data_IF_683957603540
#
_entry.id   IF_683957603540
#
_cell.length_a   1.000
_cell.length_b   1.000
_cell.length_c   1.000
_cell.angle_alpha   90.00
_cell.angle_beta   90.00
_cell.angle_gamma   90.00
#
_symmetry.space_group_name_H-M   'P 1'
#
loop_
_entity.id
_entity.type
_entity.pdbx_description
1 polymer ?
#
# COMPACT_ATOMS: atom_id res chain seq x y z
N UNK A 1 -30.97 15.87 -4.26
CA UNK A 1 -30.07 15.24 -5.26
C UNK A 1 -29.17 13.58 -5.28
N UNK A 2 -29.39 13.12 -7.26
CA UNK A 2 -28.93 11.57 -7.47
C UNK A 2 -27.64 11.64 -7.17
N UNK A 3 -26.78 10.42 -6.39
CA UNK A 3 -26.00 10.08 -6.20
C UNK A 3 -25.37 9.68 -7.46
N UNK A 4 -24.24 10.17 -8.57
CA UNK A 4 -23.81 9.76 -9.66
C UNK A 4 -23.68 8.60 -9.01
N UNK A 5 -23.49 7.39 -10.06
CA UNK A 5 -23.09 6.00 -9.73
C UNK A 5 -21.84 5.89 -9.53
N UNK A 6 -21.19 6.34 -8.65
CA UNK A 6 -19.28 6.34 -8.38
C UNK A 6 -19.51 4.40 -8.93
N UNK A 7 -18.37 4.35 -10.23
CA UNK A 7 -18.16 3.08 -10.52
C UNK A 7 -16.65 2.49 -9.87
N UNK A 8 -17.18 1.72 -9.22
CA UNK A 8 -15.82 1.04 -8.61
C UNK A 8 -14.76 0.71 -9.26
N UNK A 9 -13.60 0.74 -9.30
CA UNK A 9 -12.05 0.20 -9.73
C UNK A 9 -12.06 -1.28 -9.58
N UNK A 10 -12.34 -2.06 -10.69
CA UNK A 10 -12.49 -3.85 -10.52
C UNK A 10 -11.07 -4.11 -11.63
N UNK A 11 -10.05 -4.91 -10.37
CA UNK A 11 -8.71 -5.04 -11.39
C UNK A 11 -9.13 -7.43 -11.31
N UNK A 12 -9.74 -7.92 -12.22
CA UNK A 12 -9.82 -9.05 -12.24
C UNK A 12 -8.42 -10.12 -12.22
N UNK A 13 -8.55 -11.36 -11.68
CA UNK A 13 -7.33 -12.16 -11.75
C UNK A 13 -7.07 -12.38 -13.29
N UNK A 14 -8.12 -13.07 -14.17
CA UNK A 14 -8.01 -13.59 -15.27
C UNK A 14 -7.25 -12.69 -16.35
N UNK A 15 -7.26 -12.07 -16.07
CA UNK A 15 -6.33 -10.52 -17.13
C UNK A 15 -5.01 -10.36 -16.16
N UNK A 16 -4.58 -10.69 -15.35
CA UNK A 16 -3.42 -10.58 -14.58
C UNK A 16 -2.38 -10.64 -15.52
N UNK A 17 -1.44 -9.82 -15.98
CA UNK A 17 0.04 -10.33 -16.80
C UNK A 17 1.02 -10.86 -15.30
N UNK A 18 1.02 -12.23 -15.93
CA UNK A 18 2.52 -13.02 -15.17
C UNK A 18 3.68 -12.17 -14.52
N UNK A 19 4.14 -12.08 -13.33
CA UNK A 19 5.38 -11.08 -12.89
C UNK A 19 6.19 -12.03 -12.27
N UNK A 20 7.37 -12.84 -12.85
CA UNK A 20 8.32 -13.64 -12.94
C UNK A 20 8.75 -13.76 -11.44
N UNK A 21 8.30 -12.57 -10.68
CA UNK A 21 8.58 -13.21 -8.81
C UNK A 21 7.61 -12.74 -7.88
N UNK A 22 6.34 -13.02 -8.58
CA UNK A 22 5.03 -13.07 -7.56
C UNK A 22 4.39 -14.70 -8.55
N UNK A 23 3.22 -15.16 -7.49
CA UNK A 23 2.62 -16.27 -7.74
C UNK A 23 1.46 -15.61 -9.06
N UNK A 24 1.11 -16.42 -9.93
CA UNK A 24 -0.02 -15.98 -10.82
C UNK A 24 -1.21 -15.88 -10.05
N UNK A 25 -2.24 -14.97 -10.78
CA UNK A 25 -3.32 -14.57 -10.41
C UNK A 25 -3.28 -14.15 -9.10
N UNK A 26 -2.65 -13.75 -7.98
CA UNK A 26 -2.62 -13.28 -6.87
C UNK A 26 -2.73 -11.66 -6.79
N UNK A 27 -2.42 -10.59 -7.76
CA UNK A 27 -2.10 -9.43 -7.40
C UNK A 27 -3.48 -9.25 -7.06
N UNK A 28 -4.82 -9.11 -7.77
CA UNK A 28 -6.29 -8.77 -7.06
C UNK A 28 -5.90 -9.15 -5.15
N UNK A 29 -5.74 -10.08 -4.72
CA UNK A 29 -5.48 -10.31 -3.45
C UNK A 29 -5.00 -9.25 -3.24
N UNK A 30 -3.35 -9.58 -3.11
CA UNK A 30 -2.88 -8.28 -2.59
C UNK A 30 -3.45 -7.31 -2.35
N UNK A 31 -4.25 -6.45 -3.07
CA UNK A 31 -5.06 -4.95 -3.14
C UNK A 31 -5.76 -5.28 -1.46
N UNK A 32 -6.21 -6.19 -1.63
CA UNK A 32 -7.73 -6.44 -0.29
C UNK A 32 -6.84 -7.03 0.72
N UNK A 33 -5.29 -7.37 0.85
CA UNK A 33 -4.12 -7.88 1.87
C UNK A 33 -3.85 -6.23 2.12
N UNK A 34 -3.79 -5.58 1.24
CA UNK A 34 -3.36 -3.98 1.01
C UNK A 34 -4.24 -3.28 2.24
N UNK A 35 -5.68 -3.28 2.00
CA UNK A 35 -6.64 -2.62 2.71
C UNK A 35 -6.47 -3.52 4.32
N UNK A 36 -6.76 -4.46 4.29
CA UNK A 36 -6.41 -4.87 5.84
C UNK A 36 -5.41 -4.58 6.73
N UNK A 37 -4.38 -4.22 5.83
CA UNK A 37 -3.09 -3.64 7.05
C UNK A 37 -3.47 -2.72 6.94
N UNK A 38 -3.98 -1.80 5.68
CA UNK A 38 -4.18 -0.06 6.30
C UNK A 38 -5.10 -0.18 7.37
N UNK A 39 -6.29 -1.09 7.43
CA UNK A 39 -7.12 -1.00 8.30
C UNK A 39 -6.57 -0.96 10.08
N UNK A 40 -5.41 -2.20 9.92
CA UNK A 40 -4.91 -2.75 10.88
C UNK A 40 -3.96 -2.04 11.71
N UNK A 41 -3.75 -0.88 10.67
CA UNK A 41 -2.48 0.00 11.13
C UNK A 41 -3.24 1.27 11.32
N UNK A 42 -5.06 1.30 11.77
CA UNK A 42 -5.73 2.48 11.49
C UNK A 42 -5.43 3.55 10.91
N UNK A 43 -4.33 3.28 9.81
CA UNK A 43 -4.62 4.69 8.75
C UNK A 43 -5.53 4.81 8.14
N UNK A 44 -6.34 4.40 7.69
CA UNK A 44 -7.43 4.57 6.32
C UNK A 44 -6.90 5.25 5.46
N UNK A 45 -5.43 4.65 4.88
CA UNK A 45 -5.16 5.15 3.63
C UNK A 45 -5.22 4.56 2.23
N UNK A 46 -5.86 3.39 2.76
CA UNK A 46 -5.94 2.76 1.13
C UNK A 46 -7.99 2.78 1.15
N UNK A 47 -8.31 2.88 0.22
CA UNK A 47 -9.33 2.76 0.08
C UNK A 47 -10.42 1.36 0.33
N UNK A 48 -11.56 1.41 0.65
CA UNK A 48 -12.02 0.46 0.86
C UNK A 48 -11.88 -0.94 -0.32
N UNK A 49 -11.71 -1.77 -0.05
CA UNK A 49 -11.24 -2.96 -1.46
C UNK A 49 -12.23 -4.48 -0.62
N UNK A 50 -12.20 -5.01 -1.46
CA UNK A 50 -12.70 -6.30 -1.53
C UNK A 50 -12.54 -7.38 -2.25
N UNK A 51 -12.52 -8.59 -2.08
CA UNK A 51 -12.20 -9.42 -3.15
C UNK A 51 -13.66 -9.98 -3.46
N UNK A 52 -14.12 -10.42 -4.85
CA UNK A 52 -15.33 -10.98 -5.43
C UNK A 52 -15.25 -11.88 -6.34
N UNK A 53 -15.52 -13.53 -6.15
CA UNK A 53 -15.40 -14.26 -7.26
C UNK A 53 -16.58 -13.69 -8.51
N UNK A 54 -17.56 -13.43 -8.22
CA UNK A 54 -18.48 -13.11 -8.86
C UNK A 54 -18.80 -11.92 -9.51
N UNK A 55 -17.38 -11.32 -9.83
CA UNK A 55 -17.17 -10.25 -10.70
C UNK A 55 -17.62 -10.04 -12.12
N UNK A 56 -18.12 -9.18 -12.96
CA UNK A 56 -18.59 -9.32 -14.24
C UNK A 56 -17.32 -9.83 -15.31
N UNK A 57 -16.00 -9.77 -14.86
CA UNK A 57 -15.32 -10.02 -15.59
C UNK A 57 -14.32 -11.39 -14.74
N UNK A 58 -15.03 -12.10 -14.01
CA UNK A 58 -14.48 -13.01 -13.23
C UNK A 58 -14.02 -12.23 -11.99
N UNK A 59 -13.31 -13.58 -11.09
CA UNK A 59 -12.62 -13.44 -9.78
C UNK A 59 -11.57 -12.20 -9.76
N UNK A 60 -11.65 -10.91 -8.85
CA UNK A 60 -10.81 -10.10 -8.43
C UNK A 60 -11.10 -8.93 -7.69
N UNK A 61 -10.41 -8.13 -7.50
CA UNK A 61 -10.69 -7.23 -6.26
C UNK A 61 -11.92 -6.47 -7.03
N UNK A 62 -12.35 -5.41 -5.69
CA UNK A 62 -13.52 -4.55 -6.06
C UNK A 62 -13.01 -3.03 -5.18
N UNK A 63 -12.18 -2.13 -5.67
CA UNK A 63 -11.80 -1.54 -4.95
C UNK A 63 -13.04 0.52 -4.80
N UNK A 64 -13.16 0.55 -4.16
CA UNK A 64 -13.76 2.04 -3.73
C UNK A 64 -13.56 3.38 -4.37
N UNK A 65 -14.12 3.73 -5.66
CA UNK A 65 -13.32 4.94 -6.36
C UNK A 65 -13.53 5.89 -5.30
N UNK A 66 -12.35 7.06 -5.28
CA UNK A 66 -12.52 8.19 -4.36
C UNK A 66 -12.11 9.20 -5.91
N UNK A 67 -12.93 10.35 -5.70
CA UNK A 67 -12.63 11.34 -6.23
C UNK A 67 -11.42 12.36 -6.22
N UNK A 68 -11.12 12.67 -6.93
CA UNK A 68 -9.25 13.08 -7.14
C UNK A 68 -8.67 13.97 -8.08
N UNK A 69 -8.19 15.05 -7.79
CA UNK A 69 -7.10 15.96 -9.31
C UNK A 69 -6.31 15.06 -9.68
N UNK A 70 -6.25 14.67 -10.52
CA UNK A 70 -5.10 13.73 -11.12
C UNK A 70 -3.80 14.28 -11.36
N UNK A 71 -3.93 15.91 -11.43
CA UNK A 71 -2.79 16.49 -11.42
C UNK A 71 -2.20 16.83 -9.95
N UNK A 72 -2.78 17.08 -9.25
CA UNK A 72 -2.45 16.94 -7.70
C UNK A 72 -1.71 15.89 -7.41
N UNK A 73 -0.41 15.56 -7.64
CA UNK A 73 -0.28 14.22 -7.28
C UNK A 73 1.43 14.66 -6.72
N UNK A 74 2.00 13.58 -5.52
CA UNK A 74 3.02 13.44 -4.91
C UNK A 74 4.34 14.59 -5.85
N UNK A 75 4.56 14.79 -6.68
CA UNK A 75 5.47 15.86 -7.14
C UNK A 75 5.16 17.29 -6.96
N UNK A 76 3.55 17.36 -7.37
CA UNK A 76 2.84 18.80 -7.18
C UNK A 76 2.70 19.03 -5.67
N UNK A 77 2.74 18.01 -4.69
CA UNK A 77 2.41 18.36 -3.40
C UNK A 77 3.10 19.63 -3.06
N UNK A 78 2.75 20.61 -1.94
CA UNK A 78 3.30 21.34 -1.14
C UNK A 78 4.14 20.34 0.26
N UNK A 79 5.23 21.53 0.86
CA UNK A 79 5.41 20.70 1.78
C UNK A 79 4.83 20.60 2.83
N UNK A 80 3.75 21.03 3.81
CA UNK A 80 2.50 20.57 4.19
C UNK A 80 2.15 19.28 4.01
N UNK A 81 1.72 19.23 2.92
CA UNK A 81 1.01 17.84 2.14
C UNK A 81 2.35 16.51 2.15
N UNK A 82 2.95 16.81 1.92
CA UNK A 82 4.47 15.87 2.06
C UNK A 82 4.73 15.47 3.43
N UNK A 83 4.67 16.49 4.42
CA UNK A 83 5.10 15.85 5.68
C UNK A 83 3.76 15.09 6.28
N UNK A 84 2.63 14.98 5.81
CA UNK A 84 0.98 14.26 5.77
C UNK A 84 1.63 12.42 5.66
N UNK A 85 2.70 12.27 4.99
CA UNK A 85 2.49 11.20 4.31
C UNK A 85 3.48 10.04 5.10
N UNK A 86 4.07 10.14 6.05
CA UNK A 86 4.44 9.43 7.27
C UNK A 86 3.74 7.88 7.34
N UNK A 87 2.70 8.18 7.62
CA UNK A 87 2.11 6.51 7.46
C UNK A 87 1.73 6.32 5.87
N UNK A 88 1.98 6.38 5.02
CA UNK A 88 2.17 5.92 3.20
C UNK A 88 3.79 4.89 3.76
N UNK A 89 4.48 6.11 3.87
CA UNK A 89 6.23 5.57 4.13
C UNK A 89 5.79 4.34 5.03
N UNK A 90 5.28 4.41 6.14
CA UNK A 90 5.45 3.42 7.11
C UNK A 90 4.35 2.00 6.44
N UNK A 91 3.73 2.19 6.15
CA UNK A 91 2.62 1.07 5.12
C UNK A 91 3.51 0.35 4.44
N UNK A 92 3.97 1.47 3.41
CA UNK A 92 4.90 1.13 2.08
C UNK A 92 6.02 0.14 2.47
N UNK A 93 6.87 0.58 3.58
CA UNK A 93 7.55 -0.41 4.29
C UNK A 93 6.95 -1.77 4.81
N UNK A 94 6.55 -2.15 5.73
CA UNK A 94 5.18 -3.09 6.25
C UNK A 94 4.67 -3.77 4.58
N UNK A 95 4.15 -3.03 3.65
CA UNK A 95 3.63 -3.62 2.87
C UNK A 95 4.43 -4.57 1.67
N UNK A 96 6.22 -3.75 1.46
CA UNK A 96 6.96 -3.89 0.95
C UNK A 96 6.43 -3.73 -0.95
N UNK A 97 5.80 -2.04 -1.05
CA UNK A 97 5.84 -1.85 -1.69
C UNK A 97 6.58 -1.74 -2.96
N UNK A 98 6.59 -2.62 -3.81
CA UNK A 98 7.22 -2.72 -5.10
C UNK A 98 7.28 -1.83 -6.33
N UNK A 99 6.02 -0.85 -6.15
CA UNK A 99 5.73 -0.03 -7.27
C UNK A 99 5.06 1.50 -7.20
N UNK A 100 5.42 1.78 -5.34
CA UNK A 100 5.09 3.48 -5.27
C UNK A 100 5.28 4.27 -6.08
N UNK A 101 4.69 4.91 -7.59
CA UNK A 101 4.71 5.73 -7.94
C UNK A 101 4.16 7.13 -7.54
N UNK A 102 4.22 8.45 -8.15
CA UNK A 102 3.51 9.91 -7.52
C UNK A 102 2.20 9.91 -7.76
N UNK A 103 1.47 9.27 -8.60
CA UNK A 103 -0.15 9.55 -8.84
C UNK A 103 -0.17 8.02 -7.99
N UNK A 104 -0.15 7.67 -7.15
CA UNK A 104 -0.70 6.33 -6.56
C UNK A 104 -0.99 6.84 -5.18
N UNK A 105 -0.92 8.15 -5.14
CA UNK A 105 -0.70 9.11 -3.76
C UNK A 105 -1.33 10.56 -4.08
N UNK A 106 -3.09 10.49 -3.57
CA UNK A 106 -3.57 11.71 -3.92
C UNK A 106 -4.62 12.18 -2.58
N UNK A 107 -5.26 13.41 -2.48
CA UNK A 107 -5.90 13.87 -1.78
C UNK A 107 -7.60 13.63 -2.25
N UNK A 108 -8.14 13.24 -1.57
CA UNK A 108 -9.82 13.10 -1.89
C UNK A 108 -10.34 14.60 -2.33
N UNK A 109 -11.06 14.90 -2.93
CA UNK A 109 -11.84 15.84 -3.41
C UNK A 109 -12.98 16.18 -2.60
N UNK A 110 -13.01 17.50 -1.38
CA UNK A 110 -13.75 17.54 -0.81
C UNK A 110 -13.54 17.69 0.56
N UNK A 111 -12.61 16.45 1.02
CA UNK A 111 -12.65 16.07 2.11
C UNK A 111 -10.97 15.76 2.40
N UNK A 112 -10.03 16.06 1.75
CA UNK A 112 -8.47 16.38 1.96
C UNK A 112 -8.23 15.06 2.77
N UNK A 113 -8.92 13.99 2.75
CA UNK A 113 -8.17 12.74 2.80
C UNK A 113 -7.29 12.48 2.11
N UNK A 114 -5.94 11.71 3.12
CA UNK A 114 -4.83 11.20 1.90
C UNK A 114 -5.16 9.58 1.80
N UNK A 115 -5.09 8.96 0.47
CA UNK A 115 -5.22 8.08 -0.07
C UNK A 115 -4.37 7.30 -0.44
N UNK A 116 -3.56 6.13 -0.92
CA UNK A 116 -2.74 5.16 -1.73
C UNK A 116 -3.57 4.55 -2.33
N UNK A 117 -3.14 4.25 -3.72
CA UNK A 117 -3.75 2.87 -4.54
C UNK A 117 -2.88 2.26 -5.33
N UNK A 118 -3.20 1.03 -5.61
CA UNK A 118 -2.29 0.11 -6.70
C UNK A 118 -1.30 -0.43 -6.01
N UNK A 119 -1.80 -1.63 -4.81
CA UNK A 119 -0.89 -2.32 -4.12
C UNK A 119 -0.68 -3.73 -4.86
N UNK A 120 -1.37 -4.46 -5.84
CA UNK A 120 -1.31 -5.81 -6.35
C UNK A 120 0.41 -5.84 -6.28
N UNK A 121 1.13 -5.12 -6.82
CA UNK A 121 2.86 -5.34 -6.38
C UNK A 121 3.49 -5.38 -4.56
N UNK A 122 2.45 -5.60 -3.91
CA UNK A 122 3.37 -5.95 -2.52
C UNK A 122 3.43 -7.11 -2.05
N UNK A 123 4.41 -7.59 -0.79
CA UNK A 123 3.91 -8.02 0.24
C UNK A 123 5.20 -9.28 0.10
N UNK A 124 5.62 -9.05 -1.23
CA UNK A 124 7.07 -9.65 -0.80
C UNK A 124 7.84 -9.90 -0.26
N UNK A 125 8.07 -11.42 0.14
CA UNK A 125 9.04 -11.93 1.38
C UNK A 125 10.32 -11.47 1.13
N UNK A 126 11.35 -10.96 0.15
CA UNK A 126 12.25 -10.16 -0.22
C UNK A 126 12.36 -9.11 -0.16
N UNK A 127 13.08 -8.17 0.38
CA UNK A 127 13.04 -6.90 0.29
C UNK A 127 12.88 -5.85 -1.22
N UNK A 128 11.62 -5.55 -1.47
CA UNK A 128 11.50 -5.23 -3.08
C UNK A 128 10.82 -3.71 -2.78
N UNK A 129 11.19 -2.53 -1.81
CA UNK A 129 10.64 -1.36 -1.20
C UNK A 129 11.00 -0.75 -2.87
N UNK A 130 10.36 -0.28 -3.54
CA UNK A 130 10.74 0.61 -4.40
C UNK A 130 9.50 2.17 -4.41
N UNK A 131 9.91 3.06 -3.86
CA UNK A 131 9.16 4.55 -3.61
C UNK A 131 9.72 5.71 -4.36
N UNK A 132 8.62 6.45 -4.51
CA UNK A 132 8.96 8.06 -4.41
C UNK A 132 9.49 9.10 -3.25
N UNK A 133 9.01 8.30 -2.45
CA UNK A 133 8.41 9.25 -0.94
C UNK A 133 10.11 8.71 -0.38
N UNK A 134 11.44 9.46 -0.85
CA UNK A 134 12.28 8.70 0.18
C UNK A 134 12.80 10.25 1.32
N UNK A 135 11.90 11.42 1.08
CA UNK A 135 12.23 12.09 2.10
C UNK A 135 12.63 11.99 3.73
N UNK A 136 11.41 11.03 3.95
CA UNK A 136 11.85 10.66 5.39
C UNK A 136 13.23 9.27 6.15
N UNK A 137 13.87 9.19 5.01
CA UNK A 137 15.30 8.36 5.24
C UNK A 137 15.62 8.52 5.80
N UNK A 138 15.96 7.80 7.17
CA UNK A 138 16.58 8.16 8.30
C UNK A 138 16.10 9.09 9.62
N UNK A 139 15.00 9.58 8.95
CA UNK A 139 14.62 10.48 10.63
C UNK A 139 13.64 9.26 11.45
N UNK A 140 13.48 9.97 12.88
CA UNK A 140 12.37 9.14 13.44
C UNK A 140 11.24 8.85 12.86
N UNK A 141 10.69 7.54 13.63
CA UNK A 141 9.10 7.36 12.71
C UNK A 141 8.63 7.86 14.41
N UNK A 142 7.17 8.50 14.39
CA UNK A 142 6.43 8.38 15.41
C UNK A 142 6.31 7.69 16.37
N UNK A 143 5.84 8.17 17.55
CA UNK A 143 5.26 6.54 17.95
C UNK A 143 3.94 6.33 18.33
N UNK A 144 3.13 7.48 17.69
CA UNK A 144 1.52 7.33 17.24
C UNK A 144 1.75 5.82 16.22
N UNK A 145 2.81 6.24 15.24
CA UNK A 145 2.46 5.42 14.19
C UNK A 145 3.06 3.95 14.23
N UNK A 146 4.11 3.95 15.06
CA UNK A 146 4.68 2.61 16.00
C UNK A 146 4.08 1.94 16.53
N UNK A 147 2.84 2.41 17.27
CA UNK A 147 1.51 1.73 18.20
C UNK A 147 0.98 0.29 17.79
N UNK A 148 0.64 0.79 16.59
CA UNK A 148 -0.19 -0.61 16.00
C UNK A 148 0.99 -1.76 15.37
N UNK A 149 1.91 -1.62 15.52
CA UNK A 149 2.94 -2.41 15.11
C UNK A 149 3.11 -3.58 16.41
N UNK A 150 2.60 -3.53 17.63
CA UNK A 150 2.91 -4.23 18.64
C UNK A 150 1.82 -5.05 18.47
N UNK A 151 0.83 -4.92 17.56
CA UNK A 151 -0.27 -6.29 16.87
C UNK A 151 0.41 -6.97 15.96
N UNK A 152 1.27 -6.71 15.63
CA UNK A 152 1.82 -7.23 14.32
C UNK A 152 1.98 -8.94 14.27
N UNK A 153 2.30 -9.54 15.26
CA UNK A 153 2.63 -10.86 15.39
C UNK A 153 1.47 -11.11 15.19
N UNK A 154 -0.06 -10.85 15.92
CA UNK A 154 -1.24 -11.63 15.96
C UNK A 154 -1.78 -11.38 14.58
N UNK A 155 -1.52 -11.01 13.54
CA UNK A 155 -2.06 -10.43 12.44
C UNK A 155 -2.34 -11.68 11.32
N UNK A 156 -1.87 -12.91 11.69
CA UNK A 156 -2.17 -13.66 10.84
C UNK A 156 -2.77 -14.27 10.37
N UNK A 157 -4.18 -14.51 10.66
CA UNK A 157 -5.37 -14.61 10.34
C UNK A 157 -6.13 -13.59 9.65
N UNK A 158 -5.88 -12.27 9.44
CA UNK A 158 -6.20 -11.11 9.33
C UNK A 158 -5.43 -11.80 7.41
N UNK A 159 -4.65 -11.97 6.98
CA UNK A 159 -3.69 -12.29 5.77
C UNK A 159 -3.55 -13.84 5.48
N UNK A 160 -4.01 -14.80 6.10
CA UNK A 160 -3.76 -16.36 5.51
C UNK A 160 -4.73 -16.47 4.03
N UNK A 161 -6.03 -15.64 3.83
CA UNK A 161 -6.56 -15.93 2.96
C UNK A 161 -5.85 -15.24 1.54
N UNK A 162 -4.90 -14.50 1.87
CA UNK A 162 -4.37 -13.36 0.75
C UNK A 162 -3.47 -13.56 0.83
N UNK A 163 -2.13 -13.87 1.33
CA UNK A 163 -0.69 -14.33 1.17
C UNK A 163 -0.20 -15.67 1.93
N UNK A 164 0.61 -15.72 1.55
CA UNK A 164 1.59 -16.93 2.19
C UNK A 164 2.03 -16.63 3.38
N UNK A 165 2.44 -18.31 4.13
CA UNK A 165 2.53 -17.92 5.42
C UNK A 165 4.23 -17.37 5.51
N UNK A 166 4.93 -17.23 4.22
CA UNK A 166 6.73 -16.83 4.40
C UNK A 166 6.35 -15.12 4.08
N UNK A 167 5.28 -14.84 3.39
CA UNK A 167 5.02 -13.10 3.23
C UNK A 167 4.58 -12.35 4.61
N UNK A 168 3.88 -13.43 5.36
CA UNK A 168 3.11 -13.14 6.37
C UNK A 168 4.11 -12.93 7.18
N UNK A 169 5.38 -13.51 7.71
CA UNK A 169 6.43 -13.70 8.18
C UNK A 169 7.18 -12.54 8.14
N UNK A 170 7.18 -12.13 6.79
CA UNK A 170 7.68 -11.04 6.49
C UNK A 170 7.38 -9.86 6.85
N UNK A 171 6.15 -9.60 6.95
CA UNK A 171 5.49 -8.51 7.57
C UNK A 171 6.19 -8.01 8.72
N UNK A 172 5.80 -9.49 9.56
CA UNK A 172 5.78 -9.35 11.11
C UNK A 172 7.66 -8.97 11.29
N UNK A 173 8.64 -9.55 10.53
CA UNK A 173 9.42 -9.39 10.69
C UNK A 173 10.18 -7.64 10.45
N UNK A 174 9.08 -7.01 9.56
CA UNK A 174 9.71 -5.80 9.02
C UNK A 174 8.92 -5.24 10.18
N UNK A 175 7.89 -5.21 10.75
CA UNK A 175 7.25 -4.53 11.43
C UNK A 175 8.50 -4.90 13.28
N UNK A 176 9.03 -5.73 13.61
CA UNK A 176 9.85 -5.84 14.58
C UNK A 176 10.80 -5.02 14.40
N UNK A 177 11.77 -4.93 13.01
CA UNK A 177 13.07 -4.23 13.21
C UNK A 177 12.31 -2.84 12.76
N UNK A 178 11.56 -2.62 12.45
CA UNK A 178 10.88 -0.77 12.89
C UNK A 178 10.41 -0.77 14.11
N UNK A 179 9.88 -1.53 14.85
CA UNK A 179 10.00 -1.07 16.30
C UNK A 179 11.15 -1.12 17.36
N UNK A 180 12.18 -1.58 16.74
CA UNK A 180 13.44 -1.81 17.02
C UNK A 180 14.40 -0.84 16.83
N UNK A 181 14.11 -0.25 15.31
CA UNK A 181 15.22 0.61 14.83
C UNK A 181 14.51 1.94 15.10
N UNK A 182 12.95 2.24 15.18
CA UNK A 182 12.46 3.38 15.21
C UNK A 182 12.66 4.66 14.37
N UNK A 183 13.11 4.10 13.71
CA UNK A 183 13.91 4.88 12.31
C UNK A 183 13.39 4.57 11.28
N UNK A 184 12.79 5.23 9.88
CA UNK A 184 12.60 4.97 8.49
C UNK A 184 14.26 4.49 8.24
N UNK A 185 13.72 3.27 7.30
CA UNK A 185 15.30 2.84 6.79
C UNK A 185 15.89 3.37 5.46
N UNK A 186 17.11 3.69 5.17
CA UNK A 186 17.90 4.73 4.52
C UNK A 186 17.48 4.29 3.24
N UNK A 187 17.57 5.30 2.47
CA UNK A 187 17.49 4.90 0.84
C UNK A 187 18.56 3.58 0.52
N UNK A 188 17.95 2.50 -0.23
CA UNK A 188 19.08 1.65 -0.18
C UNK A 188 20.11 1.84 -1.77
N UNK A 189 21.14 1.76 -1.52
CA UNK A 189 22.47 2.12 -2.13
C UNK A 189 22.96 0.97 -3.34
N UNK A 190 22.27 -0.42 -3.56
CA UNK A 190 22.71 -1.66 -3.42
C UNK A 190 21.73 -1.97 -5.20
N UNK A 191 20.64 -1.31 -4.96
CA UNK A 191 19.24 -1.79 -5.77
C UNK A 191 18.59 -0.37 -6.06
N UNK A 192 17.73 -1.02 -7.06
CA UNK A 192 16.57 0.42 -7.27
C UNK A 192 15.68 0.65 -6.39
N UNK A 193 15.67 1.86 -6.23
CA UNK A 193 15.07 2.28 -4.50
C UNK A 193 13.87 3.10 -5.11
N UNK A 194 13.84 3.46 -6.63
CA UNK A 194 12.38 4.22 -7.18
C UNK A 194 11.36 3.47 -8.31
N UNK A 195 10.48 3.23 -8.35
CA UNK A 195 9.66 2.54 -9.29
C UNK A 195 10.28 3.53 -10.94
N UNK A 196 9.16 2.49 -11.98
CA UNK A 196 9.48 2.67 -13.44
C UNK A 196 8.12 3.15 -13.86
N UNK A 197 7.76 3.75 -14.75
CA UNK A 197 8.15 5.30 -14.26
C UNK A 197 7.68 5.33 -12.93
N UNK A 198 8.41 6.62 -12.79
CA UNK A 198 8.11 7.38 -11.06
C UNK A 198 6.68 7.99 -11.00
N UNK A 199 5.80 8.67 -12.38
CA UNK A 199 4.33 8.54 -12.50
C UNK A 199 3.60 7.87 -12.56
#
# INVERSE_FOLDING_TARGET
MKAKPIKPCTKPSKGEQPLWDFPDNTLALREVAAYQLSEALGFHIVPFTTYRDDGPYGPGSLQQYIEYDIEHHYFNFTPDERETLRPVVLFDILANNADRKGSHIFFEEGTQTLYGIDHGICFHEENKLRTVIWDFSGQQIPDDLLAPLAEAENWSDLFEQYLSPREIRAIQRRARTLLKSRTFPLRPADRRAFPYPPI
#
